data_IF_052428683178
#
_entry.id   IF_052428683178
#
_cell.length_a   1.000
_cell.length_b   1.000
_cell.length_c   1.000
_cell.angle_alpha   90.00
_cell.angle_beta   90.00
_cell.angle_gamma   90.00
#
_symmetry.space_group_name_H-M   'P 1'
#
loop_
_entity.id
_entity.type
_entity.pdbx_description
1 polymer ?
#
# COMPACT_ATOMS: atom_id res chain seq x y z
N UNK A 1 -33.77 21.52 12.63
CA UNK A 1 -33.02 21.17 13.59
C UNK A 1 -32.06 20.08 12.31
N UNK A 2 -32.82 18.95 11.77
CA UNK A 2 -31.91 18.20 10.83
C UNK A 2 -30.58 19.14 9.57
N UNK A 3 -31.26 19.83 9.07
CA UNK A 3 -30.48 21.14 8.15
C UNK A 3 -29.08 21.57 9.39
N UNK A 4 -29.88 21.62 10.72
CA UNK A 4 -28.32 22.35 10.95
C UNK A 4 -27.27 21.36 11.42
N UNK A 5 -27.54 20.01 11.96
CA UNK A 5 -26.91 19.14 12.13
C UNK A 5 -26.40 18.45 11.09
N UNK A 6 -26.71 18.71 9.60
CA UNK A 6 -26.41 18.03 8.47
C UNK A 6 -24.79 19.03 7.87
N UNK A 7 -25.38 20.54 8.22
CA UNK A 7 -24.57 21.23 7.41
C UNK A 7 -23.20 21.48 8.79
N UNK A 8 -23.68 21.64 9.88
CA UNK A 8 -22.97 21.74 11.13
C UNK A 8 -21.35 20.78 10.84
N UNK A 9 -21.53 19.44 10.43
CA UNK A 9 -20.71 18.40 9.98
C UNK A 9 -19.84 18.68 8.74
N UNK A 10 -20.22 19.65 7.45
CA UNK A 10 -19.87 19.51 6.36
C UNK A 10 -18.65 21.07 6.08
N UNK A 11 -17.49 21.11 6.11
CA UNK A 11 -16.38 22.08 5.79
C UNK A 11 -16.61 22.42 3.91
N UNK A 12 -16.71 23.48 4.03
CA UNK A 12 -16.89 24.40 2.42
C UNK A 12 -15.43 23.60 1.65
N UNK A 13 -14.23 23.80 2.36
CA UNK A 13 -12.68 23.38 1.82
C UNK A 13 -12.73 21.67 1.95
N UNK A 14 -13.67 21.31 2.53
CA UNK A 14 -13.19 19.12 1.92
C UNK A 14 -13.46 18.90 0.51
N UNK A 15 -13.65 19.57 -0.41
CA UNK A 15 -13.36 19.24 -1.79
C UNK A 15 -11.93 19.46 -2.02
N UNK A 16 -11.25 20.64 -1.48
CA UNK A 16 -9.81 20.73 -2.14
C UNK A 16 -9.05 20.42 -1.57
N UNK A 17 -9.45 20.04 0.26
CA UNK A 17 -8.57 19.22 0.54
C UNK A 17 -8.10 17.54 -0.17
N UNK A 18 -9.46 16.78 -0.32
CA UNK A 18 -9.54 15.50 -1.04
C UNK A 18 -8.69 16.10 -2.69
N UNK A 19 -8.93 17.00 -3.18
CA UNK A 19 -8.28 17.29 -4.47
C UNK A 19 -6.88 17.19 -4.09
N UNK A 20 -6.62 17.85 -3.11
CA UNK A 20 -4.93 18.24 -2.72
C UNK A 20 -4.17 16.91 -2.62
N UNK A 21 -4.86 16.14 -1.65
CA UNK A 21 -4.58 14.52 -1.51
C UNK A 21 -4.22 13.18 -2.56
N UNK A 22 -5.46 13.31 -3.19
CA UNK A 22 -5.46 12.65 -4.53
C UNK A 22 -4.17 13.02 -5.45
N UNK A 23 -3.98 14.18 -5.77
CA UNK A 23 -3.01 14.95 -6.84
C UNK A 23 -1.57 14.55 -6.00
N UNK A 24 -1.58 14.68 -5.29
CA UNK A 24 -0.35 14.61 -4.36
C UNK A 24 0.43 12.94 -3.92
N UNK A 25 -0.34 12.41 -4.01
CA UNK A 25 -0.15 10.31 -3.73
C UNK A 25 -0.04 10.03 -5.10
N UNK A 26 -1.45 10.22 -5.48
CA UNK A 26 -1.43 9.96 -7.19
C UNK A 26 -0.23 10.74 -8.13
N UNK A 27 0.25 11.62 -7.96
CA UNK A 27 1.27 12.25 -8.56
C UNK A 27 1.09 12.86 -9.51
N UNK A 28 -0.34 13.18 -9.73
CA UNK A 28 -0.94 13.90 -11.04
C UNK A 28 -0.49 14.55 -11.89
N UNK A 29 0.58 15.39 -11.20
CA UNK A 29 1.45 16.97 -11.71
C UNK A 29 2.71 16.17 -12.15
N UNK A 30 3.20 15.07 -12.36
CA UNK A 30 4.58 14.78 -12.60
C UNK A 30 4.86 13.76 -13.74
N UNK A 31 4.99 14.16 -14.35
CA UNK A 31 4.49 13.01 -15.83
C UNK A 31 5.37 11.70 -15.17
N UNK A 32 6.62 11.59 -14.92
CA UNK A 32 7.54 10.40 -15.06
C UNK A 32 7.47 9.62 -13.52
N UNK A 33 6.31 9.87 -12.84
CA UNK A 33 6.01 8.63 -11.65
C UNK A 33 4.43 8.87 -11.36
N UNK A 34 3.37 9.17 -12.75
CA UNK A 34 2.43 8.86 -12.28
C UNK A 34 1.65 8.03 -12.06
N UNK A 35 1.10 7.89 -11.22
CA UNK A 35 0.07 6.08 -10.63
C UNK A 35 -0.80 6.00 -11.99
N UNK A 36 -1.40 6.94 -12.43
CA UNK A 36 -2.62 6.32 -13.59
C UNK A 36 -2.17 6.00 -14.36
N UNK A 37 -0.93 5.99 -14.26
CA UNK A 37 0.07 5.46 -16.00
C UNK A 37 0.32 3.96 -16.01
N UNK A 38 0.53 3.62 -14.28
CA UNK A 38 1.37 2.45 -14.38
C UNK A 38 0.35 0.84 -15.08
N UNK A 39 1.54 0.37 -15.75
CA UNK A 39 0.90 -0.77 -16.29
C UNK A 39 1.67 -2.06 -16.09
N UNK A 40 2.92 -1.97 -15.34
CA UNK A 40 4.15 -2.98 -14.65
C UNK A 40 3.90 -3.19 -13.31
N UNK A 41 4.19 -4.10 -13.09
CA UNK A 41 4.81 -4.46 -11.38
C UNK A 41 6.37 -3.58 -11.09
N UNK A 42 7.07 -3.61 -12.32
CA UNK A 42 8.12 -2.62 -11.69
C UNK A 42 7.67 -1.20 -11.77
N UNK A 43 7.16 -0.71 -12.63
CA UNK A 43 6.82 0.93 -12.64
C UNK A 43 5.37 0.98 -10.94
N UNK A 44 5.10 -0.02 -10.63
CA UNK A 44 4.39 0.03 -9.31
C UNK A 44 5.85 0.49 -8.01
N UNK A 45 6.45 -0.67 -8.34
CA UNK A 45 7.18 -0.16 -7.23
C UNK A 45 8.32 0.82 -7.32
N UNK A 46 8.58 1.02 -8.47
CA UNK A 46 9.46 2.04 -9.19
C UNK A 46 8.22 3.52 -8.27
N UNK A 47 7.57 3.45 -8.60
CA UNK A 47 6.22 4.61 -7.96
C UNK A 47 5.96 4.78 -6.26
N UNK A 48 6.02 3.49 -6.25
CA UNK A 48 5.87 3.18 -4.39
C UNK A 48 6.92 3.81 -3.91
N UNK A 49 8.31 3.79 -4.21
CA UNK A 49 9.63 4.08 -3.38
C UNK A 49 9.56 5.38 -3.87
N UNK A 50 9.75 5.77 -4.96
CA UNK A 50 9.92 7.32 -5.72
C UNK A 50 9.07 8.37 -5.71
N UNK A 51 7.49 7.66 -5.03
CA UNK A 51 6.78 8.97 -4.95
C UNK A 51 6.15 8.74 -3.44
N UNK A 52 5.09 6.93 -3.26
CA UNK A 52 4.73 7.17 -2.33
C UNK A 52 5.32 7.53 -0.96
N UNK A 53 6.52 6.55 -0.49
CA UNK A 53 7.44 6.31 0.44
C UNK A 53 7.85 7.80 0.53
N UNK A 54 7.93 8.28 -0.31
CA UNK A 54 8.53 10.33 -0.07
C UNK A 54 7.58 11.34 0.34
N UNK A 55 6.62 10.81 -0.20
CA UNK A 55 5.34 11.77 0.19
C UNK A 55 4.57 11.84 1.47
N UNK A 56 4.58 10.61 1.84
CA UNK A 56 4.27 10.07 3.73
C UNK A 56 4.82 10.62 4.84
N UNK A 57 5.84 11.25 4.47
CA UNK A 57 7.25 12.12 5.62
C UNK A 57 7.18 13.32 5.30
N UNK A 58 7.48 14.20 5.74
CA UNK A 58 8.18 15.64 5.78
C UNK A 58 9.42 14.97 5.54
N UNK A 59 10.02 15.48 3.93
CA UNK A 59 11.17 15.35 3.06
C UNK A 59 11.83 17.23 3.27
N UNK A 60 13.49 16.98 3.52
CA UNK A 60 13.83 18.21 3.46
C UNK A 60 13.53 19.29 2.54
N UNK A 61 13.91 20.75 2.97
CA UNK A 61 13.16 21.65 1.98
C UNK A 61 14.09 22.22 1.19
N UNK A 62 13.62 22.93 0.37
CA UNK A 62 14.02 22.87 -0.95
C UNK A 62 15.52 23.61 -0.77
N UNK A 63 15.92 24.31 0.14
CA UNK A 63 16.85 24.63 0.44
C UNK A 63 17.79 23.75 1.14
N UNK A 64 17.31 22.51 1.64
CA UNK A 64 18.24 21.32 2.25
C UNK A 64 18.34 21.19 3.79
N UNK A 65 17.15 22.18 4.35
CA UNK A 65 17.28 22.46 5.65
C UNK A 65 16.39 20.55 6.07
N UNK A 66 16.59 21.17 6.98
CA UNK A 66 16.00 19.49 7.73
C UNK A 66 14.32 20.30 8.28
N UNK A 67 13.72 19.58 8.14
CA UNK A 67 11.89 19.30 8.27
C UNK A 67 12.04 19.95 10.07
N UNK A 68 12.54 20.76 10.80
CA UNK A 68 11.95 20.78 11.80
C UNK A 68 10.90 20.74 13.05
N UNK A 69 10.69 20.21 13.92
CA UNK A 69 8.84 20.17 14.39
C UNK A 69 7.95 19.41 13.20
N UNK A 70 7.94 19.51 12.22
CA UNK A 70 7.50 18.10 10.96
C UNK A 70 7.51 17.17 11.15
N UNK A 71 7.63 16.53 12.57
CA UNK A 71 7.66 14.99 12.55
C UNK A 71 6.27 14.64 12.34
N UNK A 72 5.89 13.23 11.71
CA UNK A 72 4.69 13.33 11.14
C UNK A 72 3.87 13.67 10.77
N UNK A 73 4.16 14.60 9.53
CA UNK A 73 3.70 15.36 8.66
C UNK A 73 3.89 14.78 7.47
N UNK A 74 2.82 15.01 6.03
CA UNK A 74 2.98 14.51 4.92
C UNK A 74 4.57 15.55 4.62
N UNK A 75 5.21 15.17 3.48
CA UNK A 75 5.68 15.85 2.50
C UNK A 75 5.24 17.38 2.08
N UNK A 76 3.89 17.54 2.12
CA UNK A 76 3.18 18.54 1.98
C UNK A 76 3.38 19.92 3.49
N UNK A 77 3.81 19.49 4.54
CA UNK A 77 4.26 20.03 5.03
C UNK A 77 3.27 20.53 6.23
N UNK A 78 1.88 20.32 5.96
CA UNK A 78 0.64 21.01 6.26
C UNK A 78 -0.17 19.77 6.80
N UNK A 79 -0.53 18.95 6.27
CA UNK A 79 -1.34 17.87 7.11
C UNK A 79 -0.55 16.67 7.73
N UNK A 80 -1.09 16.21 9.26
CA UNK A 80 -0.80 15.36 9.58
C UNK A 80 -0.91 14.06 9.56
N UNK A 81 0.33 13.17 9.37
CA UNK A 81 0.03 11.70 9.10
C UNK A 81 -0.44 11.27 10.92
N UNK A 82 -1.26 9.84 10.74
CA UNK A 82 -1.72 9.14 12.04
C UNK A 82 -1.32 7.59 11.86
N UNK A 83 -0.56 7.48 12.92
CA UNK A 83 -0.44 6.09 12.86
C UNK A 83 1.08 5.79 11.77
N UNK A 84 0.41 4.44 10.83
CA UNK A 84 1.63 3.72 9.25
C UNK A 84 0.73 3.63 8.97
N UNK A 85 1.39 3.37 7.42
CA UNK A 85 1.03 3.01 6.17
C UNK A 85 1.25 1.63 6.39
N UNK A 86 -0.08 0.48 6.21
CA UNK A 86 -0.11 -0.57 5.93
C UNK A 86 0.16 -0.98 4.59
N UNK A 87 0.51 -2.12 4.20
CA UNK A 87 0.37 -2.48 2.77
C UNK A 87 0.04 -4.45 2.99
N UNK A 88 -1.05 -4.14 2.78
CA UNK A 88 -1.62 -5.95 2.63
C UNK A 88 -2.07 -6.36 1.09
N UNK A 89 -1.22 -7.90 0.93
CA UNK A 89 -1.50 -8.14 -0.07
C UNK A 89 -2.17 -9.51 -0.10
N UNK A 90 -3.18 -9.74 -1.06
CA UNK A 90 -3.59 -11.23 -1.68
C UNK A 90 -3.42 -11.77 -2.32
N UNK A 91 -3.31 -13.22 -2.37
CA UNK A 91 -2.52 -14.32 -3.50
C UNK A 91 -3.76 -14.83 -3.45
N UNK A 92 -3.52 -16.08 -4.43
CA UNK A 92 -4.78 -17.11 -4.97
C UNK A 92 -4.10 -18.25 -5.07
N UNK A 93 -4.63 -19.72 -4.86
CA UNK A 93 -3.75 -20.47 -5.14
C UNK A 93 -3.36 -20.95 -6.06
N UNK A 94 -1.91 -21.66 -6.10
CA UNK A 94 -1.34 -22.23 -7.45
C UNK A 94 -1.76 -23.73 -7.66
N UNK A 95 -2.23 -24.07 -8.66
CA UNK A 95 -3.04 -25.27 -8.98
C UNK A 95 -2.24 -25.70 -10.35
N UNK A 96 -2.02 -27.19 -10.42
CA UNK A 96 -1.08 -28.01 -11.43
C UNK A 96 -2.54 -27.55 -12.87
N UNK A 97 -2.20 -27.10 -13.61
CA UNK A 97 -3.33 -26.76 -14.97
C UNK A 97 -3.49 -28.44 -15.29
N UNK A 98 -5.09 -28.07 -16.08
CA UNK A 98 -5.49 -29.29 -16.41
C UNK A 98 -4.60 -29.92 -17.87
N UNK A 99 -3.95 -29.22 -18.50
CA UNK A 99 -3.14 -30.06 -19.83
C UNK A 99 -1.57 -29.27 -19.16
N UNK A 100 -1.27 -29.80 -18.40
CA UNK A 100 0.49 -29.84 -18.37
C UNK A 100 1.78 -29.63 -19.01
N UNK A 101 1.24 -30.07 -20.49
CA UNK A 101 2.43 -30.31 -21.12
C UNK A 101 2.77 -29.04 -22.28
N UNK A 102 1.71 -27.92 -21.63
CA UNK A 102 2.08 -26.45 -22.19
C UNK A 102 2.43 -25.47 -21.30
N UNK A 103 1.67 -25.81 -19.68
CA UNK A 103 1.80 -25.09 -18.74
C UNK A 103 1.68 -25.68 -17.68
N UNK A 104 3.14 -25.85 -16.54
CA UNK A 104 2.64 -26.36 -15.50
C UNK A 104 1.68 -25.49 -14.12
N UNK A 105 1.45 -24.35 -14.37
CA UNK A 105 0.91 -23.85 -12.99
C UNK A 105 -0.28 -22.98 -13.60
N UNK A 106 -1.34 -22.91 -13.09
CA UNK A 106 -2.47 -22.41 -13.53
C UNK A 106 -3.20 -21.34 -12.02
N UNK A 107 -3.24 -20.71 -12.51
CA UNK A 107 -3.69 -19.26 -11.69
C UNK A 107 -4.98 -18.86 -11.77
N UNK A 108 -6.23 -19.31 -11.31
CA UNK A 108 -7.40 -18.99 -11.46
C UNK A 108 -7.99 -16.96 -11.15
N UNK A 109 -8.80 -16.71 -11.31
CA UNK A 109 -9.35 -15.24 -11.03
C UNK A 109 -9.49 -15.76 -9.13
N UNK A 110 -9.18 -14.31 -8.49
CA UNK A 110 -9.45 -14.15 -7.07
C UNK A 110 -10.55 -14.62 -7.17
N UNK A 111 -11.03 -15.44 -6.06
CA UNK A 111 -12.48 -15.86 -4.92
C UNK A 111 -11.88 -16.24 -3.75
N UNK A 112 -13.10 -15.87 -2.84
CA UNK A 112 -13.01 -16.19 -1.09
C UNK A 112 -12.84 -17.71 -1.33
N UNK A 113 -12.61 -18.77 -2.27
CA UNK A 113 -12.41 -20.05 -2.17
C UNK A 113 -11.34 -20.08 -2.32
N UNK A 114 -10.58 -19.15 -3.34
CA UNK A 114 -9.41 -19.61 -4.11
C UNK A 114 -7.75 -19.08 -3.33
N UNK A 115 -8.70 -17.88 -2.40
CA UNK A 115 -7.61 -17.75 -1.71
C UNK A 115 -6.43 -17.86 -0.78
N UNK A 116 -4.98 -17.82 -1.05
CA UNK A 116 -3.95 -18.17 -0.59
C UNK A 116 -3.76 -17.76 0.57
N UNK A 117 -4.12 -19.23 1.68
CA UNK A 117 -4.11 -19.08 3.16
C UNK A 117 -2.89 -19.66 3.91
N UNK A 118 -1.45 -19.86 3.17
CA UNK A 118 -0.79 -20.91 3.38
C UNK A 118 0.57 -19.35 4.05
N UNK A 119 0.97 -20.12 4.82
CA UNK A 119 2.04 -19.21 5.75
C UNK A 119 3.82 -19.96 4.86
N UNK A 120 3.89 -18.11 4.22
CA UNK A 120 5.60 -18.11 3.61
C UNK A 120 6.32 -17.53 4.23
N UNK A 121 7.64 -18.13 3.78
CA UNK A 121 9.13 -17.33 4.17
C UNK A 121 9.05 -16.05 3.28
N UNK A 122 9.98 -15.35 4.00
CA UNK A 122 10.59 -14.23 2.53
C UNK A 122 10.77 -14.63 1.44
N UNK A 123 10.19 -13.90 0.17
CA UNK A 123 10.68 -14.88 -1.01
C UNK A 123 9.56 -15.76 -1.56
N UNK A 124 8.33 -15.80 -0.65
CA UNK A 124 7.60 -17.05 -1.12
C UNK A 124 7.70 -18.14 -1.10
N UNK A 125 8.85 -18.46 -0.60
CA UNK A 125 9.31 -19.83 -0.32
C UNK A 125 8.68 -20.52 0.73
N UNK A 126 7.94 -21.99 0.16
CA UNK A 126 7.49 -22.90 1.54
C UNK A 126 8.27 -23.34 3.11
N UNK A 127 7.96 -23.02 4.12
CA UNK A 127 9.18 -23.16 5.27
C UNK A 127 9.83 -24.35 4.94
N UNK A 128 11.15 -24.20 4.15
CA UNK A 128 12.43 -25.15 4.43
C UNK A 128 13.26 -24.76 5.62
N UNK A 129 14.00 -25.66 5.99
CA UNK A 129 15.11 -26.04 6.86
C UNK A 129 15.84 -24.50 7.67
N UNK A 130 16.06 -23.48 6.73
CA UNK A 130 17.07 -22.70 6.99
C UNK A 130 16.45 -21.49 7.41
N UNK A 131 16.82 -21.04 8.07
CA UNK A 131 16.64 -20.00 8.97
C UNK A 131 17.41 -18.80 8.67
N UNK A 132 17.12 -18.09 7.75
CA UNK A 132 17.87 -16.62 7.11
C UNK A 132 17.01 -16.13 8.26
N UNK A 133 18.09 -14.90 8.56
CA UNK A 133 18.18 -14.14 9.68
C UNK A 133 17.19 -12.77 9.29
N UNK A 134 15.97 -13.11 8.93
CA UNK A 134 14.93 -12.36 9.20
C UNK A 134 14.47 -11.51 10.16
N UNK A 135 14.08 -9.95 10.22
CA UNK A 135 13.71 -9.86 11.13
C UNK A 135 12.76 -10.32 11.34
N UNK A 136 11.72 -10.32 12.45
CA UNK A 136 10.25 -10.46 13.11
C UNK A 136 9.32 -9.84 12.10
N UNK A 137 9.33 -8.61 12.08
CA UNK A 137 8.56 -7.90 10.93
C UNK A 137 8.49 -8.14 9.53
N UNK A 138 9.51 -8.70 8.99
CA UNK A 138 9.57 -9.02 7.78
C UNK A 138 9.08 -10.31 7.54
N UNK A 139 9.21 -11.49 8.83
CA UNK A 139 8.49 -12.93 8.54
C UNK A 139 7.23 -12.80 8.80
N UNK A 140 6.70 -11.66 9.54
CA UNK A 140 5.36 -11.30 9.85
C UNK A 140 4.58 -10.86 8.56
N UNK A 141 5.40 -10.31 7.72
CA UNK A 141 4.11 -9.56 6.41
C UNK A 141 3.82 -10.76 5.28
N UNK A 142 4.82 -11.88 5.26
CA UNK A 142 4.84 -12.86 4.54
C UNK A 142 3.96 -14.06 5.31
N UNK A 143 3.24 -13.87 6.39
CA UNK A 143 2.23 -14.91 7.12
C UNK A 143 0.57 -13.95 6.36
N UNK A 144 0.16 -15.19 6.62
CA UNK A 144 -1.58 -14.49 6.01
C UNK A 144 -1.91 -14.24 7.55
N UNK A 145 -3.31 -13.62 7.66
CA UNK A 145 -3.71 -12.66 9.07
C UNK A 145 -5.37 -12.81 8.11
N UNK A 146 -6.26 -13.42 9.04
CA UNK A 146 -7.69 -13.19 8.49
C UNK A 146 -8.14 -11.32 8.84
N UNK A 147 -9.39 -11.55 7.94
CA UNK A 147 -9.97 -10.28 8.36
C UNK A 147 -10.14 -9.95 9.94
N UNK A 148 -11.08 -10.80 10.55
CA UNK A 148 -11.23 -10.54 11.95
C UNK A 148 -10.08 -10.10 12.91
N UNK A 149 -9.17 -10.86 12.61
CA UNK A 149 -7.78 -10.37 13.06
C UNK A 149 -7.05 -8.96 12.95
N UNK A 150 -7.47 -8.42 12.21
CA UNK A 150 -7.30 -7.56 11.02
C UNK A 150 -8.17 -5.73 11.90
N UNK A 151 -9.12 -6.54 12.15
CA UNK A 151 -10.40 -5.34 12.40
C UNK A 151 -10.67 -4.38 11.12
N UNK A 152 -10.32 -5.43 9.71
CA UNK A 152 -10.57 -4.70 8.86
C UNK A 152 -11.79 -5.68 8.30
N UNK A 153 -13.11 -4.60 7.57
CA UNK A 153 -14.08 -5.26 6.70
C UNK A 153 -13.71 -5.67 5.91
#
# INVERSE_FOLDING_TARGET
>A
LVFIITYSNREQHSFVQVNHLRAYFLNQRQTTVDYTNINTIDEYWYWLENSFVSNIRAQQWYNGDIPQYLNGFLNDKSNRFIGWATMRQLRIKSELCSDQRIISICEDSYSFFSEETQLFQPGWTNQTIEDEIYSSSIKKAFNYSTSDELDTY
#
